data_IF_713764512206
#
_entry.id   IF_713764512206
#
_cell.length_a   1.000
_cell.length_b   1.000
_cell.length_c   1.000
_cell.angle_alpha   90.00
_cell.angle_beta   90.00
_cell.angle_gamma   90.00
#
_symmetry.space_group_name_H-M   'P 1'
#
loop_
_entity.id
_entity.type
_entity.pdbx_description
1 polymer ?
#
# COMPACT_ATOMS: atom_id res chain seq x y z
N UNK A 1 16.04 -51.07 -7.02
CA UNK A 1 15.53 -50.92 -5.72
C UNK A 1 14.23 -49.89 -5.01
N UNK A 2 13.49 -50.29 -4.37
CA UNK A 2 12.07 -49.69 -3.38
C UNK A 2 11.48 -48.30 -4.13
N UNK A 3 10.18 -48.28 -4.57
CA UNK A 3 9.54 -47.64 -4.48
C UNK A 3 8.81 -47.22 -2.98
N UNK A 4 8.79 -45.83 -2.74
CA UNK A 4 8.03 -45.78 -1.74
C UNK A 4 7.23 -44.07 -1.61
N UNK A 5 6.03 -43.27 -2.24
CA UNK A 5 4.84 -43.72 -1.40
C UNK A 5 4.88 -43.30 -0.07
N UNK A 6 4.41 -41.68 0.36
CA UNK A 6 4.33 -41.30 1.76
C UNK A 6 2.79 -41.35 2.09
N UNK A 7 2.14 -41.95 2.52
CA UNK A 7 0.94 -42.43 2.96
C UNK A 7 0.71 -41.41 4.17
N UNK A 8 -0.79 -40.71 3.94
CA UNK A 8 -1.61 -39.92 4.71
C UNK A 8 -1.75 -41.31 6.49
N UNK A 9 -1.49 -40.20 7.40
CA UNK A 9 -2.52 -40.46 8.57
C UNK A 9 -3.05 -39.72 9.25
N UNK A 10 -4.14 -39.79 10.12
CA UNK A 10 -5.10 -38.94 10.94
C UNK A 10 -4.92 -39.72 12.23
N UNK A 11 -4.07 -38.79 13.28
CA UNK A 11 -4.67 -39.30 14.63
C UNK A 11 -5.25 -37.97 15.43
N UNK A 12 -6.37 -38.14 16.14
CA UNK A 12 -7.06 -37.34 16.77
C UNK A 12 -6.22 -37.94 18.74
N UNK A 13 -6.56 -36.68 19.04
CA UNK A 13 -7.11 -36.70 20.41
C UNK A 13 -6.68 -36.40 21.87
N UNK A 14 -7.11 -35.43 22.49
CA UNK A 14 -7.27 -35.42 23.79
C UNK A 14 -6.48 -34.37 25.03
N UNK A 15 -6.48 -33.04 25.38
CA UNK A 15 -6.78 -32.66 26.34
C UNK A 15 -5.31 -32.46 27.76
N UNK A 16 -5.46 -31.52 28.12
CA UNK A 16 -4.98 -30.59 29.81
C UNK A 16 -4.05 -30.22 29.27
N UNK A 17 -3.78 -28.72 30.09
CA UNK A 17 -4.77 -28.10 31.25
C UNK A 17 -3.69 -26.73 32.00
N UNK A 18 -4.10 -25.73 31.73
CA UNK A 18 -3.47 -24.90 32.81
C UNK A 18 -3.95 -23.52 32.43
N UNK A 19 -5.37 -23.27 33.56
CA UNK A 19 -5.11 -22.60 34.34
C UNK A 19 -4.83 -20.97 34.43
N UNK A 20 -5.94 -19.73 34.73
CA UNK A 20 -6.21 -18.70 35.42
C UNK A 20 -7.18 -18.06 34.40
N UNK A 21 -7.35 -17.17 34.98
CA UNK A 21 -7.98 -17.16 36.57
C UNK A 21 -9.50 -16.46 36.63
N UNK A 22 -10.37 -16.96 37.63
CA UNK A 22 -11.85 -16.33 38.03
C UNK A 22 -11.60 -14.95 38.36
N UNK A 23 -12.22 -14.10 38.38
CA UNK A 23 -12.10 -12.70 38.91
C UNK A 23 -13.60 -11.93 38.65
N UNK A 24 -14.40 -12.17 39.52
CA UNK A 24 -15.66 -11.24 40.01
C UNK A 24 -16.23 -9.96 38.95
N UNK A 25 -17.02 -10.84 38.66
CA UNK A 25 -18.81 -9.78 39.14
C UNK A 25 -18.47 -9.17 39.97
N UNK A 26 -18.70 -7.99 40.37
CA UNK A 26 -19.01 -6.90 41.01
C UNK A 26 -20.29 -5.97 40.54
N UNK A 27 -21.85 -6.07 40.93
CA UNK A 27 -22.54 -5.49 40.40
C UNK A 27 -22.22 -4.09 41.51
N UNK A 28 -22.52 -3.07 41.53
CA UNK A 28 -22.72 -1.91 41.65
C UNK A 28 -23.09 -0.57 40.79
N UNK A 29 -24.25 -0.58 41.33
CA UNK A 29 -25.13 0.27 40.64
C UNK A 29 -24.98 1.51 41.17
N UNK A 30 -24.40 2.29 41.08
CA UNK A 30 -24.86 3.88 41.93
C UNK A 30 -25.18 5.09 40.59
N UNK A 31 -26.05 5.55 40.45
CA UNK A 31 -26.31 6.92 39.90
C UNK A 31 -26.15 7.60 40.13
N UNK A 32 -24.94 8.18 39.63
CA UNK A 32 -24.75 9.88 40.06
C UNK A 32 -24.57 10.46 38.45
N UNK A 33 -26.01 11.01 38.39
CA UNK A 33 -26.12 12.54 37.94
C UNK A 33 -25.29 12.93 36.33
N UNK A 34 -25.74 13.19 35.70
CA UNK A 34 -25.44 14.60 34.64
C UNK A 34 -23.83 14.79 34.30
N UNK A 35 -23.75 13.86 33.56
CA UNK A 35 -22.72 14.12 32.69
C UNK A 35 -22.99 14.75 30.82
N UNK A 36 -23.13 15.56 30.43
CA UNK A 36 -23.58 15.72 29.19
C UNK A 36 -23.15 14.90 28.51
N UNK A 37 -23.56 14.59 27.09
CA UNK A 37 -22.14 13.81 25.83
C UNK A 37 -20.88 15.01 25.87
N UNK A 38 -19.94 14.58 25.88
CA UNK A 38 -18.90 15.56 25.84
C UNK A 38 -18.80 15.33 24.28
N UNK A 39 -19.75 16.04 23.48
CA UNK A 39 -18.85 15.91 21.97
C UNK A 39 -18.01 16.41 22.01
N UNK A 40 -17.09 15.93 21.86
CA UNK A 40 -15.95 16.18 21.61
C UNK A 40 -16.10 16.82 20.14
N UNK A 41 -16.32 17.95 19.91
CA UNK A 41 -16.15 18.69 18.79
C UNK A 41 -14.49 18.28 17.99
N UNK A 42 -14.42 17.39 17.44
CA UNK A 42 -13.21 17.38 16.15
C UNK A 42 -12.83 18.37 16.08
N UNK A 43 -11.83 18.06 15.74
CA UNK A 43 -11.02 19.63 14.83
C UNK A 43 -11.77 20.44 13.58
N UNK A 44 -12.51 21.26 13.69
CA UNK A 44 -13.36 22.03 12.70
C UNK A 44 -12.43 21.59 10.92
N UNK A 45 -13.18 20.83 11.20
CA UNK A 45 -12.73 19.87 9.76
C UNK A 45 -13.52 20.70 8.76
N UNK A 46 -13.55 20.87 7.44
CA UNK A 46 -14.08 21.17 5.93
C UNK A 46 -15.80 20.68 6.16
N UNK A 47 -16.65 21.17 5.61
CA UNK A 47 -18.20 20.44 5.05
C UNK A 47 -17.46 19.63 4.77
N UNK A 48 -18.37 17.98 4.98
CA UNK A 48 -17.68 16.86 4.15
C UNK A 48 -16.96 16.47 4.26
N UNK A 49 -15.52 16.71 4.70
CA UNK A 49 -14.35 16.10 4.70
C UNK A 49 -14.38 15.61 6.30
N UNK A 50 -13.96 14.00 6.17
CA UNK A 50 -14.19 13.59 7.63
C UNK A 50 -12.43 13.11 7.71
N UNK A 51 -11.62 13.33 8.36
CA UNK A 51 -10.46 12.79 8.71
C UNK A 51 -10.18 11.42 8.81
N UNK A 52 -9.37 10.67 8.24
CA UNK A 52 -8.86 9.25 9.09
C UNK A 52 -7.15 9.29 8.80
N UNK A 53 -7.25 7.95 9.52
CA UNK A 53 -5.54 7.27 9.33
C UNK A 53 -5.62 6.14 8.70
N UNK A 54 -4.98 6.06 7.43
CA UNK A 54 -5.20 5.11 6.77
C UNK A 54 -3.90 4.03 6.72
N UNK A 55 -3.79 2.83 6.16
CA UNK A 55 -2.90 1.76 6.59
C UNK A 55 -2.74 0.72 5.54
N UNK A 56 -1.86 0.74 5.02
CA UNK A 56 -1.62 -0.74 3.90
C UNK A 56 -1.40 -1.75 4.53
N UNK A 57 -2.23 -3.04 4.33
CA UNK A 57 -2.50 -4.15 5.20
C UNK A 57 -1.87 -5.65 4.32
N UNK A 58 -2.71 -6.16 3.84
CA UNK A 58 -2.61 -7.63 3.19
C UNK A 58 -2.34 -6.89 1.20
N UNK A 59 -1.26 -7.64 1.19
CA UNK A 59 -1.27 -7.66 -0.41
C UNK A 59 -1.76 -8.95 -1.20
N UNK A 60 -2.62 -8.95 -2.06
CA UNK A 60 -3.08 -9.76 -2.52
C UNK A 60 -2.62 -11.07 -3.08
N UNK A 61 -2.59 -12.44 -3.24
CA UNK A 61 -1.44 -13.38 -3.12
C UNK A 61 -0.87 -13.24 -4.43
N UNK A 62 -1.79 -12.60 -5.91
CA UNK A 62 -1.08 -12.04 -6.40
C UNK A 62 -0.15 -10.59 -6.59
N UNK A 63 -0.43 -9.87 -5.81
CA UNK A 63 0.59 -9.02 -5.47
C UNK A 63 -0.04 -7.18 -6.76
N UNK A 64 -1.42 -7.46 -7.06
CA UNK A 64 -1.67 -6.16 -7.78
C UNK A 64 -2.89 -5.24 -6.94
N UNK A 65 -3.15 -6.17 -5.76
CA UNK A 65 -3.93 -5.64 -4.72
C UNK A 65 -3.36 -5.13 -3.34
N UNK A 66 -3.86 -4.10 -3.25
CA UNK A 66 -3.25 -4.07 -1.78
C UNK A 66 -4.79 -3.90 -0.87
N UNK A 67 -4.89 -3.94 0.50
CA UNK A 67 -5.97 -3.56 1.68
C UNK A 67 -5.71 -2.49 2.38
N UNK A 68 -6.63 -1.17 1.87
CA UNK A 68 -5.80 -0.46 2.40
C UNK A 68 -7.40 0.24 3.64
N UNK A 69 -6.53 -0.32 5.05
CA UNK A 69 -7.25 -0.20 5.97
C UNK A 69 -7.43 1.73 6.45
N UNK A 70 -8.87 1.58 7.29
CA UNK A 70 -9.10 2.94 7.45
C UNK A 70 -9.75 3.25 8.46
N UNK A 71 -9.26 4.40 9.88
CA UNK A 71 -9.94 4.60 11.00
C UNK A 71 -10.13 6.31 10.97
N UNK A 72 -11.59 6.33 11.53
CA UNK A 72 -11.87 7.77 11.08
C UNK A 72 -11.45 8.34 12.43
N UNK A 73 -10.73 9.71 12.38
CA UNK A 73 -10.30 10.33 13.22
C UNK A 73 -11.23 11.18 14.37
N UNK A 74 -12.52 10.93 14.43
CA UNK A 74 -13.41 11.58 15.53
C UNK A 74 -14.22 10.56 15.49
N UNK A 75 -13.93 8.77 15.61
CA UNK A 75 -14.27 7.94 16.52
C UNK A 75 -13.09 7.51 17.79
N UNK A 76 -13.58 7.38 19.02
CA UNK A 76 -12.83 6.90 20.02
C UNK A 76 -11.82 5.79 19.33
N UNK A 77 -11.74 4.98 18.92
CA UNK A 77 -10.58 4.17 17.79
C UNK A 77 -9.69 4.93 16.91
N UNK A 78 -10.08 6.31 16.33
CA UNK A 78 -9.42 7.09 15.70
C UNK A 78 -8.80 7.74 16.66
N UNK A 79 -8.91 8.41 18.10
CA UNK A 79 -8.39 9.08 18.38
C UNK A 79 -7.25 8.15 19.60
N UNK A 80 -7.15 6.61 19.60
CA UNK A 80 -6.69 6.06 20.36
C UNK A 80 -5.44 5.62 19.98
N UNK A 81 -6.03 5.41 18.12
CA UNK A 81 -4.62 5.04 17.33
C UNK A 81 -3.48 6.21 17.22
N UNK A 82 -3.49 7.61 17.18
CA UNK A 82 -2.68 8.48 17.88
C UNK A 82 -1.80 8.26 18.95
N UNK A 83 -2.01 7.59 19.66
CA UNK A 83 -1.35 7.00 21.07
C UNK A 83 -0.46 5.86 20.82
N UNK A 84 -0.14 5.28 19.28
CA UNK A 84 0.26 4.46 19.17
C UNK A 84 1.86 4.37 18.27
N UNK A 85 2.74 3.84 18.73
CA UNK A 85 4.12 4.24 18.88
C UNK A 85 4.78 3.47 18.04
N UNK A 86 4.19 2.13 17.29
CA UNK A 86 5.44 1.04 16.51
C UNK A 86 4.11 1.41 15.32
N UNK A 87 4.67 0.89 14.45
CA UNK A 87 3.72 0.59 12.95
C UNK A 87 3.28 -0.83 13.39
N UNK A 88 4.05 -1.60 14.11
CA UNK A 88 3.40 -3.09 14.22
C UNK A 88 1.87 -3.07 15.14
N UNK A 89 2.44 -2.32 16.18
CA UNK A 89 0.61 -2.18 16.94
C UNK A 89 -0.25 -1.09 16.35
N UNK A 90 0.16 -0.27 15.20
CA UNK A 90 -0.71 0.42 14.54
C UNK A 90 -1.44 -0.42 13.38
N UNK A 91 -0.70 -1.16 13.03
CA UNK A 91 -1.12 -2.21 11.77
C UNK A 91 -2.17 -3.33 12.99
N UNK A 92 -1.41 -3.78 14.14
CA UNK A 92 -2.60 -4.97 14.56
C UNK A 92 -4.08 -3.85 15.45
N UNK A 93 -3.60 -2.81 15.84
CA UNK A 93 -4.84 -2.24 15.91
C UNK A 93 -6.09 -1.96 14.73
N UNK A 94 -5.52 -1.22 13.96
CA UNK A 94 -6.21 -0.79 12.12
C UNK A 94 -6.79 -2.37 12.08
N UNK A 95 -6.31 -3.26 11.63
CA UNK A 95 -6.81 -5.13 11.57
C UNK A 95 -7.89 -5.40 12.11
N UNK A 96 -8.08 -5.12 13.73
CA UNK A 96 -8.91 -4.91 14.92
C UNK A 96 -10.14 -4.36 14.64
N UNK A 97 -10.25 -2.76 13.89
CA UNK A 97 -10.48 -1.60 14.70
C UNK A 97 -11.05 -0.99 13.41
N UNK A 98 -10.68 -1.08 12.43
CA UNK A 98 -11.00 -0.43 10.88
C UNK A 98 -12.35 -0.61 11.04
N UNK A 99 -12.94 0.82 10.15
CA UNK A 99 -14.21 0.93 9.84
C UNK A 99 -14.65 1.10 8.55
N UNK A 100 -13.58 0.92 7.48
CA UNK A 100 -13.47 1.00 6.64
C UNK A 100 -12.19 0.45 5.87
N UNK A 101 -12.16 -0.54 4.66
CA UNK A 101 -11.12 -1.04 4.39
C UNK A 101 -11.52 -1.18 2.46
N UNK A 102 -10.40 -0.61 1.75
CA UNK A 102 -10.83 -0.79 0.19
C UNK A 102 -9.27 -1.80 -0.48
N UNK A 103 -9.71 -2.35 -1.06
CA UNK A 103 -8.99 -2.96 -1.95
C UNK A 103 -8.58 -1.67 -3.16
N UNK A 104 -7.06 -1.51 -3.07
CA UNK A 104 -6.83 -0.53 -4.18
C UNK A 104 -6.15 -1.75 -5.16
N UNK A 105 -5.95 -1.24 -6.57
CA UNK A 105 -5.36 -2.10 -7.57
C UNK A 105 -4.58 -1.45 -7.76
N UNK A 106 -3.17 -1.67 -7.87
CA UNK A 106 -1.61 -1.15 -8.40
C UNK A 106 -1.71 -1.53 -9.48
N UNK A 107 -1.10 -0.41 -10.77
CA UNK A 107 -0.81 -0.86 -11.50
C UNK A 107 0.09 -2.00 -12.25
N UNK A 108 -0.39 -2.91 -12.83
CA UNK A 108 0.64 -4.34 -13.56
C UNK A 108 1.68 -3.97 -14.46
N UNK A 109 2.10 -2.70 -14.93
CA UNK A 109 3.01 -1.96 -15.78
C UNK A 109 3.43 -0.99 -15.26
N UNK A 110 4.71 -1.02 -16.15
CA UNK A 110 5.86 0.47 -15.98
C UNK A 110 6.09 0.61 -17.50
N UNK A 111 6.05 2.12 -18.02
CA UNK A 111 5.73 2.14 -18.91
C UNK A 111 7.31 3.68 -19.04
N UNK A 112 7.55 3.21 -20.26
CA UNK A 112 9.09 4.27 -20.50
C UNK A 112 7.87 4.87 -22.31
N UNK A 113 7.57 6.19 -22.31
CA UNK A 113 7.25 7.18 -23.46
C UNK A 113 8.72 7.61 -24.18
N UNK A 114 8.78 7.47 -25.14
CA UNK A 114 9.81 7.48 -26.17
C UNK A 114 9.12 8.51 -27.39
N UNK A 115 8.44 9.80 -26.79
CA UNK A 115 8.00 10.80 -27.79
C UNK A 115 8.85 10.93 -29.28
N UNK A 116 10.17 10.90 -29.02
CA UNK A 116 11.06 10.89 -30.18
C UNK A 116 11.20 10.12 -31.07
N UNK A 117 11.44 8.68 -30.88
CA UNK A 117 10.48 7.49 -31.57
C UNK A 117 9.00 7.26 -31.87
N UNK A 118 8.03 8.19 -31.35
CA UNK A 118 6.61 7.97 -31.15
C UNK A 118 6.23 6.59 -30.29
N UNK A 119 6.99 6.06 -29.60
CA UNK A 119 6.69 5.28 -29.36
C UNK A 119 6.17 5.07 -27.38
N UNK A 120 5.43 3.92 -27.02
CA UNK A 120 5.48 3.94 -25.64
C UNK A 120 5.67 2.31 -25.25
N UNK A 121 6.39 2.00 -24.57
CA UNK A 121 7.23 0.61 -24.26
C UNK A 121 6.56 0.15 -23.00
N UNK A 122 5.83 -0.89 -22.99
CA UNK A 122 5.06 -1.69 -21.73
C UNK A 122 5.80 -2.64 -21.32
N UNK A 123 6.47 -2.81 -20.16
CA UNK A 123 6.85 -4.04 -19.22
C UNK A 123 5.53 -4.42 -18.26
N UNK A 124 5.26 -5.48 -18.52
CA UNK A 124 4.50 -5.59 -17.12
C UNK A 124 5.07 -6.44 -15.89
N UNK A 125 4.62 -5.88 -14.55
CA UNK A 125 5.84 -6.01 -13.16
C UNK A 125 5.90 -7.17 -12.63
N UNK A 126 4.84 -7.85 -13.40
CA UNK A 126 5.11 -9.70 -12.81
C UNK A 126 5.64 -10.51 -13.87
N UNK A 127 5.89 -9.97 -15.12
CA UNK A 127 6.51 -10.86 -15.81
C UNK A 127 8.00 -10.86 -15.34
N UNK A 128 9.06 -12.01 -15.82
CA UNK A 128 10.35 -12.21 -15.81
C UNK A 128 11.45 -11.16 -15.82
N UNK A 129 10.72 -10.09 -17.34
CA UNK A 129 11.17 -9.00 -17.54
C UNK A 129 10.84 -7.47 -16.57
N UNK A 130 9.81 -7.61 -16.23
CA UNK A 130 9.46 -6.92 -14.95
C UNK A 130 10.11 -6.62 -14.01
N UNK A 131 10.51 -8.18 -12.97
CA UNK A 131 11.32 -8.12 -12.07
C UNK A 131 12.92 -8.52 -12.03
N UNK A 132 13.57 -8.60 -13.39
CA UNK A 132 14.37 -8.29 -14.16
C UNK A 132 14.78 -6.53 -14.07
N UNK A 133 14.01 -5.54 -14.69
CA UNK A 133 13.73 -4.47 -15.01
C UNK A 133 13.88 -3.37 -13.23
N UNK A 134 12.98 -4.00 -12.01
CA UNK A 134 13.02 -3.99 -10.72
C UNK A 134 14.32 -3.49 -10.57
N UNK A 135 15.64 -4.43 -10.59
CA UNK A 135 16.64 -4.36 -9.91
C UNK A 135 17.77 -3.50 -10.89
N UNK A 136 17.03 -2.39 -11.71
CA UNK A 136 17.69 -1.45 -12.69
C UNK A 136 17.37 -0.46 -12.11
N UNK A 137 16.45 -0.29 -11.22
CA UNK A 137 15.78 0.39 -10.90
C UNK A 137 16.79 2.01 -9.84
N UNK A 138 16.85 2.53 -10.03
CA UNK A 138 17.48 3.92 -8.93
C UNK A 138 17.45 3.43 -7.63
N UNK A 139 18.86 3.66 -7.12
CA UNK A 139 19.04 3.39 -5.62
C UNK A 139 18.28 4.25 -5.27
N UNK A 140 17.31 4.19 -3.83
CA UNK A 140 16.57 4.84 -3.09
C UNK A 140 14.66 4.42 -3.83
N UNK A 141 14.62 4.21 -4.96
CA UNK A 141 13.21 3.93 -5.84
C UNK A 141 12.87 5.31 -6.06
N UNK A 142 13.75 6.30 -6.10
CA UNK A 142 13.77 7.60 -7.23
C UNK A 142 13.51 7.60 -8.53
N UNK A 143 13.39 8.50 -9.89
CA UNK A 143 13.48 9.06 -10.60
C UNK A 143 14.60 9.10 -11.04
N UNK A 144 15.76 8.22 -12.22
CA UNK A 144 16.54 8.46 -12.86
C UNK A 144 16.83 10.19 -13.15
N UNK A 145 17.33 11.27 -12.01
CA UNK A 145 17.98 12.33 -12.31
C UNK A 145 18.70 12.85 -13.57
N UNK A 146 19.32 11.76 -14.18
CA UNK A 146 20.64 12.07 -14.89
C UNK A 146 20.62 11.11 -16.41
N UNK A 147 19.74 11.46 -17.35
CA UNK A 147 19.51 10.87 -18.93
C UNK A 147 21.13 10.43 -19.31
N UNK A 148 22.35 10.81 -18.78
CA UNK A 148 23.25 10.38 -19.55
C UNK A 148 23.93 9.04 -18.85
N UNK A 149 23.51 9.19 -17.69
CA UNK A 149 24.00 8.07 -16.20
C UNK A 149 24.02 6.35 -17.59
N UNK A 150 24.85 5.63 -17.14
CA UNK A 150 25.06 3.79 -17.27
C UNK A 150 23.59 3.66 -16.93
N UNK A 151 23.35 3.57 -15.84
CA UNK A 151 21.74 2.84 -14.99
C UNK A 151 20.80 3.76 -16.20
N UNK A 152 20.54 4.83 -16.33
CA UNK A 152 19.71 5.54 -17.32
C UNK A 152 19.83 4.49 -18.48
N UNK A 153 20.49 4.97 -19.14
CA UNK A 153 20.63 4.40 -20.64
C UNK A 153 20.59 2.50 -20.45
N UNK A 154 21.22 1.64 -19.56
CA UNK A 154 20.56 0.51 -19.57
C UNK A 154 19.30 0.12 -19.04
N UNK A 155 18.50 1.30 -18.51
CA UNK A 155 17.13 1.34 -18.26
C UNK A 155 16.48 1.24 -19.47
N UNK A 156 16.52 1.90 -19.87
CA UNK A 156 16.01 2.79 -21.27
C UNK A 156 16.15 1.41 -22.33
N UNK A 157 16.92 1.28 -22.31
CA UNK A 157 17.60 -0.20 -23.58
C UNK A 157 17.23 -1.61 -22.96
N UNK A 158 16.47 -1.68 -21.58
CA UNK A 158 16.11 -2.77 -21.23
C UNK A 158 14.00 -2.42 -22.01
N UNK A 159 13.55 -1.19 -21.87
CA UNK A 159 12.53 -1.20 -21.61
C UNK A 159 12.31 -0.85 -23.30
N UNK A 160 13.09 -0.92 -24.47
CA UNK A 160 13.23 -1.27 -26.25
C UNK A 160 13.61 -2.59 -26.11
N UNK A 161 13.92 -3.22 -25.36
CA UNK A 161 14.63 -4.84 -25.77
C UNK A 161 13.46 -5.72 -25.04
N UNK A 162 13.10 -5.45 -23.96
CA UNK A 162 12.09 -6.35 -23.33
C UNK A 162 10.95 -5.81 -22.96
N UNK A 163 10.31 -4.79 -23.84
CA UNK A 163 9.22 -4.00 -23.54
C UNK A 163 7.73 -5.69 -23.81
N UNK A 164 6.79 -5.59 -23.12
CA UNK A 164 5.74 -6.83 -23.20
C UNK A 164 5.11 -6.46 -24.31
N UNK A 165 4.78 -5.35 -24.51
CA UNK A 165 4.15 -4.90 -25.93
C UNK A 165 4.58 -3.43 -26.45
N UNK A 166 4.33 -2.65 -27.42
CA UNK A 166 4.93 -1.41 -27.77
C UNK A 166 3.70 -0.67 -28.42
N UNK A 167 3.24 0.30 -27.86
CA UNK A 167 1.98 1.04 -28.38
C UNK A 167 2.95 2.65 -29.06
N UNK A 168 1.93 2.93 -30.38
CA UNK A 168 2.43 4.12 -31.10
C UNK A 168 1.66 5.46 -30.24
N UNK A 169 2.56 6.45 -29.80
CA UNK A 169 2.11 7.69 -28.81
C UNK A 169 1.41 8.58 -30.14
N UNK A 170 0.19 8.92 -29.43
CA UNK A 170 -0.06 9.83 -30.59
C UNK A 170 0.15 11.19 -30.25
N UNK A 171 0.76 12.19 -31.21
CA UNK A 171 1.34 13.31 -31.10
C UNK A 171 0.57 14.70 -30.66
N UNK A 172 -1.10 14.40 -30.27
CA UNK A 172 -1.66 15.23 -29.33
C UNK A 172 -1.87 14.96 -28.01
N UNK A 173 -1.17 13.77 -27.42
CA UNK A 173 -1.22 13.12 -25.90
C UNK A 173 0.38 14.28 -25.93
N UNK A 174 0.88 14.67 -26.61
CA UNK A 174 2.30 14.70 -25.75
C UNK A 174 2.13 16.21 -24.61
N UNK A 175 2.56 15.93 -23.86
CA UNK A 175 2.61 16.86 -22.81
C UNK A 175 3.35 18.25 -23.32
N UNK A 176 2.56 19.19 -22.53
CA UNK A 176 3.35 20.55 -23.21
C UNK A 176 5.14 20.41 -22.23
N UNK A 177 6.01 20.37 -23.31
CA UNK A 177 7.23 20.67 -22.92
C UNK A 177 7.38 21.91 -21.41
N UNK A 178 7.34 21.81 -20.11
CA UNK A 178 7.75 22.69 -19.62
C UNK A 178 8.88 23.33 -19.89
N UNK A 179 9.06 24.24 -21.02
CA UNK A 179 9.93 25.02 -21.14
C UNK A 179 10.34 25.84 -19.67
N UNK A 180 11.18 25.64 -19.06
CA UNK A 180 12.43 26.28 -18.35
C UNK A 180 13.44 27.04 -19.03
N UNK A 181 12.56 28.07 -19.91
CA UNK A 181 12.72 28.86 -20.63
C UNK A 181 12.29 30.33 -20.00
N UNK A 182 12.78 31.25 -19.53
CA UNK A 182 12.62 32.75 -19.70
C UNK A 182 12.80 33.51 -18.26
N UNK A 183 13.83 33.03 -17.72
CA UNK A 183 14.34 34.63 -16.88
C UNK A 183 15.22 34.72 -17.43
N UNK A 184 15.08 35.70 -18.88
CA UNK A 184 15.90 36.44 -19.36
C UNK A 184 16.51 37.87 -18.17
N UNK A 185 17.59 38.37 -18.15
CA UNK A 185 18.21 39.56 -17.40
C UNK A 185 17.54 40.87 -17.73
N UNK A 186 17.04 41.47 -16.84
CA UNK A 186 16.83 43.11 -17.03
C UNK A 186 17.31 43.26 -15.51
#
# INVERSE_FOLDING_TARGET
>A
MATAAISSDSTKATSKGAAVADLAKTDNATAVVGAEPVTSAGPNWPPGFRPFHSLRDEESADGTRYNLLKIFCDTPEGRAYDDLVTDEQRLAYMRANHQDNTWHVQPDERIFEDWDEGKCYVVKIRSPEGQALAKLDPPGGEEWEDEKSEGYRAWVDFFKKNASYVEELQPEDRPAACSAEGVGEI
#
